data_IF_337405218421
#
_entry.id   IF_337405218421
#
_cell.length_a   1.000
_cell.length_b   1.000
_cell.length_c   1.000
_cell.angle_alpha   90.00
_cell.angle_beta   90.00
_cell.angle_gamma   90.00
#
_symmetry.space_group_name_H-M   'P 1'
#
loop_
_entity.id
_entity.type
_entity.pdbx_description
1 polymer ?
#
# COMPACT_ATOMS: atom_id res chain seq x y z
N UNK A 1 -6.08 18.08 54.90
CA UNK A 1 -5.15 18.14 54.18
C UNK A 1 -5.64 17.55 52.80
N UNK A 2 -5.63 18.28 51.73
CA UNK A 2 -6.00 18.65 50.51
C UNK A 2 -5.33 17.80 49.44
N UNK A 3 -4.90 17.06 49.15
CA UNK A 3 -4.27 16.21 48.00
C UNK A 3 -4.53 16.30 46.79
N UNK A 4 -3.77 17.60 45.79
CA UNK A 4 -3.91 18.39 44.88
C UNK A 4 -3.36 16.99 43.77
N UNK A 5 -4.03 16.65 43.29
CA UNK A 5 -3.77 16.08 41.77
C UNK A 5 -3.05 16.70 40.65
N UNK A 6 -2.35 16.70 40.33
CA UNK A 6 -1.62 17.79 39.23
C UNK A 6 -1.87 16.76 38.05
N UNK A 7 -3.10 17.26 37.57
CA UNK A 7 -3.26 16.89 35.64
C UNK A 7 -2.09 17.12 34.63
N UNK A 8 -1.18 16.65 34.36
CA UNK A 8 -0.24 16.59 32.87
C UNK A 8 -0.71 16.35 31.85
N UNK A 9 -1.80 17.18 31.43
CA UNK A 9 -2.04 17.43 30.05
C UNK A 9 -0.98 17.42 29.21
N UNK A 10 -0.80 16.65 28.53
CA UNK A 10 0.21 16.26 27.45
C UNK A 10 -0.22 16.82 26.41
N UNK A 11 0.40 18.00 26.28
CA UNK A 11 0.37 19.04 25.27
C UNK A 11 0.40 18.17 23.93
N UNK A 12 -0.31 18.08 22.95
CA UNK A 12 0.01 17.42 21.69
C UNK A 12 0.11 18.31 20.77
N UNK A 13 1.12 18.54 20.57
CA UNK A 13 1.94 19.62 20.00
C UNK A 13 1.67 19.56 18.22
N UNK A 14 0.23 19.77 17.83
CA UNK A 14 -0.47 20.01 16.25
C UNK A 14 1.01 20.56 15.55
N UNK A 15 1.87 19.68 14.93
CA UNK A 15 2.88 19.70 14.28
C UNK A 15 2.13 19.98 12.93
N UNK A 16 1.56 21.48 12.57
CA UNK A 16 0.77 21.61 10.78
C UNK A 16 2.35 21.02 9.97
N UNK A 17 1.75 19.23 9.36
CA UNK A 17 2.83 18.98 9.10
C UNK A 17 2.85 19.68 7.38
N UNK A 18 3.99 19.84 7.18
CA UNK A 18 4.47 20.99 5.63
C UNK A 18 3.77 19.89 5.05
N UNK A 19 2.78 20.61 3.44
CA UNK A 19 2.91 19.65 2.65
C UNK A 19 2.96 20.46 1.06
N UNK A 20 3.52 19.95 0.06
CA UNK A 20 3.89 19.99 -0.98
C UNK A 20 3.34 19.77 -2.26
N UNK A 21 3.36 20.92 -3.17
CA UNK A 21 2.47 20.62 -4.18
C UNK A 21 3.83 20.47 -6.20
N UNK A 22 3.80 18.94 -6.27
CA UNK A 22 4.55 18.79 -7.31
C UNK A 22 3.87 18.02 -8.77
N UNK A 23 4.16 18.11 -10.08
CA UNK A 23 3.85 17.07 -10.95
C UNK A 23 4.32 15.93 -10.90
N UNK A 24 4.35 14.59 -11.25
CA UNK A 24 4.94 13.33 -11.45
C UNK A 24 5.97 13.37 -12.38
N UNK A 25 7.04 13.27 -12.65
CA UNK A 25 7.61 12.85 -13.78
C UNK A 25 7.98 11.46 -14.23
N UNK A 26 7.93 10.69 -13.68
CA UNK A 26 8.07 9.08 -14.25
C UNK A 26 7.43 8.63 -13.07
N UNK A 27 7.62 7.04 -13.08
CA UNK A 27 7.16 6.25 -12.12
C UNK A 27 8.01 5.03 -11.76
N UNK A 28 8.11 4.81 -10.36
CA UNK A 28 9.22 4.04 -10.50
C UNK A 28 8.85 2.64 -10.38
N UNK A 29 9.41 1.50 -10.61
CA UNK A 29 9.33 -0.13 -10.60
C UNK A 29 8.34 -0.54 -9.89
N UNK A 30 8.42 -0.12 -8.32
CA UNK A 30 7.07 -0.02 -7.48
C UNK A 30 5.97 0.51 -7.80
N UNK A 31 5.69 1.31 -8.38
CA UNK A 31 4.74 1.30 -8.65
C UNK A 31 4.28 3.18 -7.98
N UNK A 32 5.50 3.99 -7.48
CA UNK A 32 5.37 5.21 -6.94
C UNK A 32 5.68 6.49 -7.98
N UNK A 33 4.92 7.63 -7.88
CA UNK A 33 5.59 8.41 -8.80
C UNK A 33 6.51 9.07 -8.41
N UNK A 34 7.48 9.16 -8.91
CA UNK A 34 8.77 10.25 -9.12
C UNK A 34 8.74 11.77 -9.54
N UNK A 35 9.09 12.30 -8.49
CA UNK A 35 9.26 13.89 -8.51
C UNK A 35 10.91 14.29 -7.62
N UNK A 36 11.19 15.40 -8.39
CA UNK A 36 11.98 16.03 -7.95
C UNK A 36 12.33 17.79 -7.04
N UNK A 37 12.82 17.74 -6.20
CA UNK A 37 12.77 18.94 -5.36
C UNK A 37 14.16 18.58 -4.26
N UNK A 38 15.11 20.32 -4.57
CA UNK A 38 16.19 20.43 -3.92
C UNK A 38 17.03 19.21 -4.42
N UNK A 39 17.08 19.00 -5.28
CA UNK A 39 18.28 17.76 -5.84
C UNK A 39 18.06 16.35 -5.20
N UNK A 40 16.96 16.24 -4.96
CA UNK A 40 16.38 15.01 -4.37
C UNK A 40 15.43 14.00 -5.34
N UNK A 41 15.28 12.89 -4.79
CA UNK A 41 14.56 12.24 -6.12
C UNK A 41 13.32 11.98 -4.85
N UNK A 42 12.32 12.62 -4.72
CA UNK A 42 11.26 12.14 -4.20
C UNK A 42 10.12 11.11 -4.36
N UNK A 43 10.23 9.66 -4.44
CA UNK A 43 9.33 8.62 -3.97
C UNK A 43 7.40 8.79 -3.76
N UNK A 44 6.41 8.72 -4.20
CA UNK A 44 5.60 9.09 -3.72
C UNK A 44 4.57 8.33 -4.29
N UNK A 45 3.81 7.33 -2.76
CA UNK A 45 2.83 6.91 -3.01
C UNK A 45 1.29 6.99 -3.20
N UNK A 46 0.96 6.33 -4.16
CA UNK A 46 -0.46 6.51 -4.78
C UNK A 46 -0.35 7.63 -5.65
N UNK A 47 0.66 8.12 -6.84
CA UNK A 47 0.79 8.60 -7.78
C UNK A 47 1.35 8.82 -9.22
N UNK A 48 0.75 8.96 -10.03
CA UNK A 48 0.84 8.48 -11.45
C UNK A 48 1.65 9.65 -12.04
N UNK A 49 2.29 9.23 -13.43
CA UNK A 49 3.08 10.29 -14.15
C UNK A 49 2.00 11.27 -14.78
N UNK A 50 2.50 12.58 -14.79
CA UNK A 50 1.93 13.72 -15.14
C UNK A 50 0.60 14.00 -14.12
N UNK A 51 0.47 13.66 -13.44
CA UNK A 51 -0.57 14.21 -11.97
C UNK A 51 0.29 15.01 -11.23
N UNK A 52 -0.66 16.08 -11.14
CA UNK A 52 -0.08 17.51 -10.50
C UNK A 52 -0.65 16.69 -8.65
N UNK A 53 0.27 16.73 -7.62
CA UNK A 53 -0.27 15.83 -6.48
C UNK A 53 0.32 16.98 -5.30
N UNK A 54 -0.92 17.12 -4.48
CA UNK A 54 -0.19 17.32 -3.23
C UNK A 54 0.16 16.28 -2.24
N UNK A 55 1.31 16.61 -1.77
CA UNK A 55 2.23 15.47 -0.91
C UNK A 55 2.37 15.58 0.44
N UNK A 56 2.94 14.93 1.12
CA UNK A 56 3.85 15.00 2.80
C UNK A 56 5.37 14.06 2.80
N UNK A 57 5.85 14.50 2.78
CA UNK A 57 7.15 13.54 3.20
C UNK A 57 6.82 12.77 4.31
N UNK A 58 6.77 11.43 4.42
CA UNK A 58 6.88 10.61 5.59
C UNK A 58 8.44 9.79 6.14
N UNK A 59 8.81 10.00 5.22
CA UNK A 59 10.78 9.74 5.32
C UNK A 59 11.67 10.40 4.55
N UNK A 60 12.39 10.67 5.27
CA UNK A 60 13.85 11.49 4.47
C UNK A 60 15.35 10.68 4.48
N UNK A 61 16.16 10.26 3.67
CA UNK A 61 17.34 10.08 3.46
C UNK A 61 18.25 11.28 2.83
N UNK A 62 19.51 11.20 2.65
CA UNK A 62 20.68 11.92 1.77
C UNK A 62 19.88 12.82 0.90
N UNK A 63 20.03 12.00 -0.58
CA UNK A 63 19.74 11.66 -1.67
C UNK A 63 17.98 11.87 -1.86
N UNK A 64 17.41 11.36 -1.23
CA UNK A 64 15.69 10.97 -1.59
C UNK A 64 14.82 10.77 -0.81
N UNK A 65 13.74 11.04 -0.69
CA UNK A 65 12.72 10.99 0.59
C UNK A 65 11.30 10.08 -0.38
N UNK A 66 10.61 9.70 0.84
CA UNK A 66 9.29 8.90 0.46
C UNK A 66 8.08 9.96 1.06
N UNK A 67 7.01 9.81 0.42
CA UNK A 67 6.33 10.86 0.39
C UNK A 67 4.86 9.76 0.17
N UNK A 68 3.73 10.40 0.72
CA UNK A 68 2.32 10.14 0.60
C UNK A 68 1.61 11.07 -0.15
N UNK A 69 1.14 11.02 -1.16
CA UNK A 69 -0.06 11.91 -1.88
C UNK A 69 -1.22 11.86 -0.91
N UNK A 70 -1.98 13.36 -0.34
CA UNK A 70 -2.24 13.59 0.26
C UNK A 70 -3.95 13.86 -0.86
N UNK A 71 -3.63 14.84 -1.71
CA UNK A 71 -4.73 15.13 -3.13
C UNK A 71 -4.11 14.99 -4.13
N UNK A 72 -5.32 14.72 -4.91
CA UNK A 72 -4.81 14.55 -6.72
C UNK A 72 -5.44 15.55 -7.33
N UNK A 73 -4.68 16.73 -7.53
CA UNK A 73 -5.18 18.04 -7.75
C UNK A 73 -5.42 17.95 -9.84
N UNK A 74 -4.58 17.51 -10.03
CA UNK A 74 -4.83 17.00 -11.51
C UNK A 74 -5.03 15.54 -11.97
N UNK A 75 -5.51 14.46 -12.20
CA UNK A 75 -5.69 13.21 -12.42
C UNK A 75 -4.88 12.52 -13.91
N UNK A 76 -4.11 11.93 -13.70
CA UNK A 76 -4.01 11.31 -15.15
C UNK A 76 -4.86 10.44 -15.89
N UNK A 77 -4.97 10.40 -16.96
CA UNK A 77 -6.15 9.84 -17.62
C UNK A 77 -5.62 7.94 -17.59
N UNK A 78 -4.39 7.97 -16.79
CA UNK A 78 -4.60 6.07 -17.15
C UNK A 78 -4.74 5.87 -15.03
N UNK A 79 -5.15 7.31 -14.34
CA UNK A 79 -5.94 6.77 -13.05
C UNK A 79 -7.70 6.39 -12.98
N UNK A 80 -7.33 5.10 -12.34
CA UNK A 80 -8.66 4.31 -12.37
C UNK A 80 -9.02 4.79 -10.55
N UNK A 81 -9.86 4.70 -10.23
CA UNK A 81 -10.20 4.27 -8.66
C UNK A 81 -10.15 2.66 -8.11
N UNK A 82 -9.53 2.54 -7.11
CA UNK A 82 -9.09 1.46 -6.88
C UNK A 82 -10.28 0.50 -6.12
N UNK A 83 -10.07 -0.40 -6.73
CA UNK A 83 -11.77 -1.63 -6.12
C UNK A 83 -11.24 -1.99 -4.73
N UNK A 84 -10.84 -1.79 -3.87
CA UNK A 84 -10.10 -2.24 -2.35
C UNK A 84 -10.29 -0.81 -1.38
N UNK A 85 -11.25 -0.70 -0.49
CA UNK A 85 -11.93 0.07 0.00
C UNK A 85 -10.67 0.66 1.15
N UNK A 86 -9.53 -0.53 1.62
CA UNK A 86 -8.00 -0.37 2.26
C UNK A 86 -7.20 0.10 1.33
N UNK A 87 -7.36 0.17 0.12
CA UNK A 87 -5.88 0.53 -0.80
C UNK A 87 -5.12 2.14 -0.33
N UNK A 88 -4.06 1.95 -0.29
CA UNK A 88 -3.67 3.09 0.02
C UNK A 88 -3.01 2.88 1.40
N UNK A 89 -3.74 2.31 2.43
CA UNK A 89 -3.21 1.85 3.96
C UNK A 89 -3.14 0.74 3.61
N UNK A 90 -3.33 -0.51 3.33
CA UNK A 90 -3.17 -1.85 3.35
C UNK A 90 -1.50 -2.07 2.19
N UNK A 91 -0.37 -2.66 2.69
CA UNK A 91 0.67 -3.12 2.24
C UNK A 91 0.73 -3.80 1.17
N UNK A 92 -0.54 -4.91 0.78
CA UNK A 92 -0.63 -5.55 -0.11
C UNK A 92 -0.59 -5.67 -1.72
N UNK A 93 -0.87 -4.29 -2.29
CA UNK A 93 -0.97 -3.85 -3.11
C UNK A 93 -0.44 -2.58 -3.36
N UNK A 94 0.16 -2.33 -4.36
CA UNK A 94 0.81 -0.96 -5.09
C UNK A 94 0.09 -0.26 -6.20
N UNK A 95 -0.52 -1.29 -7.07
CA UNK A 95 -0.55 -0.26 -8.15
C UNK A 95 -2.52 -0.39 -8.80
N UNK A 96 -3.13 -0.52 -7.70
CA UNK A 96 -5.07 -0.47 -7.90
C UNK A 96 -5.33 0.68 -8.68
N UNK A 97 -4.94 2.00 -8.49
CA UNK A 97 -4.95 3.34 -9.06
C UNK A 97 -4.97 3.80 -10.61
N UNK A 98 -3.87 2.41 -11.08
CA UNK A 98 -3.18 2.32 -12.55
C UNK A 98 -4.29 1.50 -13.53
N UNK A 99 -4.89 2.13 -14.78
CA UNK A 99 -5.81 1.28 -15.32
C UNK A 99 -4.97 -0.06 -16.01
N UNK A 100 -5.63 -1.26 -16.38
CA UNK A 100 -4.91 -2.35 -16.59
C UNK A 100 -3.74 -2.11 -17.80
N UNK A 101 -4.05 -1.19 -18.66
CA UNK A 101 -3.10 -0.95 -19.65
C UNK A 101 -1.95 -0.39 -19.31
N UNK A 102 -1.91 0.14 -18.77
CA UNK A 102 -0.82 1.67 -17.86
C UNK A 102 -0.27 0.62 -16.97
N UNK A 103 -0.42 -0.33 -15.57
CA UNK A 103 -0.27 -1.17 -15.17
C UNK A 103 1.09 -2.51 -15.96
N UNK A 104 0.24 -2.66 -16.92
CA UNK A 104 1.22 -3.60 -17.76
C UNK A 104 2.24 -2.70 -18.75
N UNK A 105 2.13 -1.52 -18.93
CA UNK A 105 3.41 -1.25 -19.89
C UNK A 105 4.45 -0.42 -18.85
N UNK A 106 3.84 0.04 -17.63
CA UNK A 106 4.71 0.52 -16.51
C UNK A 106 5.76 -1.09 -16.34
N UNK A 107 5.16 -1.98 -16.22
CA UNK A 107 5.65 -3.27 -15.27
C UNK A 107 6.73 -3.47 -16.61
N UNK A 108 6.16 -3.44 -18.10
CA UNK A 108 7.17 -3.93 -19.18
C UNK A 108 8.51 -3.00 -19.52
N UNK A 109 8.14 -1.57 -19.09
CA UNK A 109 9.44 -0.59 -19.16
C UNK A 109 9.99 -0.91 -17.97
N UNK A 110 9.96 -1.15 -16.43
CA UNK A 110 10.37 -1.67 -15.73
C UNK A 110 11.56 -2.81 -16.11
N UNK A 111 11.11 -3.71 -16.46
CA UNK A 111 11.59 -4.91 -16.77
C UNK A 111 12.82 -4.48 -18.06
N UNK A 112 12.61 -3.49 -19.18
CA UNK A 112 13.43 -3.51 -20.22
C UNK A 112 14.78 -2.68 -19.24
N UNK A 113 14.15 -1.38 -18.54
CA UNK A 113 15.00 -0.92 -17.98
C UNK A 113 16.44 -1.73 -16.97
N UNK A 114 15.59 -2.92 -16.25
CA UNK A 114 16.12 -3.75 -15.60
C UNK A 114 17.16 -4.52 -16.45
N UNK A 115 17.02 -4.69 -17.55
CA UNK A 115 17.84 -5.35 -18.67
C UNK A 115 18.96 -4.76 -19.56
N UNK A 116 18.82 -3.08 -19.17
CA UNK A 116 19.59 -2.39 -19.88
C UNK A 116 20.11 -2.23 -18.92
N UNK A 117 20.01 -1.48 -17.70
CA UNK A 117 21.13 -0.33 -16.71
C UNK A 117 21.36 -1.09 -15.70
N UNK A 118 21.30 -2.47 -15.19
CA UNK A 118 21.23 -3.46 -14.51
C UNK A 118 22.12 -4.69 -14.53
N UNK A 119 21.33 -5.20 -15.38
CA UNK A 119 21.89 -6.50 -16.61
C UNK A 119 23.29 -6.02 -17.40
N UNK A 120 23.21 -5.10 -18.21
CA UNK A 120 23.59 -4.69 -18.81
C UNK A 120 23.57 -5.71 -20.58
N UNK A 121 22.41 -5.77 -20.61
CA UNK A 121 22.09 -6.72 -21.35
C UNK A 121 20.98 -6.12 -22.62
N UNK A 122 21.10 -6.28 -23.71
CA UNK A 122 20.58 -5.51 -24.84
C UNK A 122 19.70 -7.29 -25.77
N UNK A 123 18.93 -7.67 -25.81
CA UNK A 123 18.15 -8.70 -26.63
C UNK A 123 17.86 -8.21 -27.59
N UNK A 124 18.25 -9.20 -28.38
CA UNK A 124 17.66 -9.10 -29.95
C UNK A 124 16.08 -8.96 -29.99
N UNK A 125 15.13 -9.42 -29.26
CA UNK A 125 13.84 -9.33 -29.33
C UNK A 125 13.18 -9.40 -27.51
N UNK A 126 12.21 -9.11 -28.04
CA UNK A 126 11.46 -9.33 -26.36
C UNK A 126 9.88 -9.28 -26.48
N UNK A 127 9.56 -10.48 -26.15
CA UNK A 127 8.21 -10.99 -26.59
C UNK A 127 6.80 -10.14 -25.40
N UNK A 128 5.71 -10.19 -26.16
CA UNK A 128 4.45 -9.52 -25.66
C UNK A 128 4.52 -10.22 -24.25
N UNK A 129 4.22 -9.03 -22.99
CA UNK A 129 3.98 -9.91 -21.90
C UNK A 129 2.78 -10.52 -22.07
N UNK A 130 2.95 -11.23 -20.84
CA UNK A 130 1.66 -12.80 -20.38
C UNK A 130 1.05 -11.74 -19.51
N UNK A 131 -0.60 -11.54 -19.75
CA UNK A 131 -0.90 -10.76 -18.69
C UNK A 131 -2.40 -11.74 -17.63
N UNK A 132 -2.80 -11.53 -17.28
CA UNK A 132 -3.86 -12.59 -16.59
C UNK A 132 -4.84 -11.66 -15.71
N UNK A 133 -6.19 -12.12 -15.23
CA UNK A 133 -6.94 -11.90 -14.01
C UNK A 133 -6.22 -10.65 -13.59
N UNK A 134 -6.86 -9.38 -13.39
CA UNK A 134 -6.99 -8.55 -12.44
C UNK A 134 -6.90 -8.55 -10.92
N UNK A 135 -8.21 -9.47 -10.92
CA UNK A 135 -8.38 -9.72 -9.54
C UNK A 135 -8.68 -11.37 -8.86
N UNK A 136 -9.06 -11.48 -8.16
CA UNK A 136 -8.76 -12.98 -7.39
C UNK A 136 -7.86 -13.82 -7.72
N UNK A 137 -6.75 -13.52 -8.03
CA UNK A 137 -5.62 -13.61 -8.97
C UNK A 137 -4.23 -14.61 -7.52
N UNK A 138 -4.54 -14.11 -6.33
CA UNK A 138 -3.53 -14.63 -5.05
C UNK A 138 -4.09 -16.13 -4.81
N UNK A 139 -3.57 -16.99 -5.29
CA UNK A 139 -3.74 -18.37 -4.59
C UNK A 139 -2.79 -18.80 -3.57
N UNK A 140 -2.16 -17.78 -2.86
CA UNK A 140 -1.51 -17.73 -1.70
C UNK A 140 -1.03 -16.96 -0.96
N UNK A 141 -1.53 -17.04 0.16
CA UNK A 141 -1.53 -15.79 1.05
C UNK A 141 -1.15 -15.84 2.36
N UNK A 142 -0.59 -15.12 3.60
CA UNK A 142 -0.75 -15.27 4.78
C UNK A 142 -0.94 -13.84 5.19
N UNK A 143 -1.95 -14.33 5.98
CA UNK A 143 -2.80 -12.79 6.74
C UNK A 143 -2.38 -12.97 8.08
N UNK A 144 -1.47 -11.98 8.48
CA UNK A 144 -1.40 -11.87 10.14
C UNK A 144 -3.01 -11.83 10.76
N UNK A 145 -2.91 -12.48 12.17
CA UNK A 145 -4.08 -12.17 13.04
C UNK A 145 -3.78 -11.38 14.64
N UNK A 146 -4.73 -10.46 14.57
CA UNK A 146 -4.28 -9.77 16.26
C UNK A 146 -5.36 -9.11 16.38
N UNK A 147 -5.66 -9.77 18.26
CA UNK A 147 -6.64 -9.13 18.93
C UNK A 147 -6.29 -7.92 19.42
N UNK A 148 -6.77 -6.94 18.93
CA UNK A 148 -6.83 -5.29 19.06
C UNK A 148 -7.59 -5.04 21.14
N UNK A 149 -6.82 -5.29 22.10
CA UNK A 149 -8.02 -5.07 23.20
C UNK A 149 -8.86 -3.83 23.17
N UNK A 150 -8.04 -2.43 22.59
CA UNK A 150 -8.27 -1.12 22.81
C UNK A 150 -9.86 -0.97 22.03
N UNK A 151 -9.66 -1.87 20.55
CA UNK A 151 -10.68 -2.03 19.31
C UNK A 151 -11.54 -3.15 20.57
N UNK A 152 -11.64 -3.67 20.87
CA UNK A 152 -12.33 -4.90 21.39
C UNK A 152 -12.68 -6.27 20.42
N UNK A 153 -11.46 -6.12 19.19
CA UNK A 153 -11.79 -6.51 17.99
C UNK A 153 -10.38 -7.68 17.93
N UNK A 154 -10.56 -8.49 16.83
CA UNK A 154 -9.56 -9.55 16.11
C UNK A 154 -9.70 -8.75 14.74
N UNK A 155 -8.49 -8.68 14.55
CA UNK A 155 -7.97 -8.31 12.95
C UNK A 155 -7.29 -9.43 11.98
N UNK A 156 -7.77 -9.60 10.90
CA UNK A 156 -7.39 -10.56 9.68
C UNK A 156 -6.67 -9.18 8.55
N UNK A 157 -5.80 -9.74 8.43
CA UNK A 157 -5.35 -9.01 7.24
C UNK A 157 -3.56 -8.90 6.65
N UNK A 158 -3.45 -8.02 6.28
CA UNK A 158 -2.01 -7.63 5.44
C UNK A 158 -1.72 -6.51 6.73
N UNK A 159 -0.52 -6.12 6.75
CA UNK A 159 -0.18 -4.97 7.50
C UNK A 159 0.08 -3.86 6.46
N UNK A 160 -0.11 -2.84 7.27
CA UNK A 160 0.08 -1.44 6.65
C UNK A 160 1.13 -1.25 5.72
N UNK A 161 1.18 -0.27 4.89
CA UNK A 161 2.36 -0.03 4.40
C UNK A 161 3.61 0.94 5.20
N UNK A 162 4.84 0.91 5.16
CA UNK A 162 5.69 1.25 5.87
C UNK A 162 5.71 1.09 7.47
N UNK A 163 4.41 -0.09 8.44
CA UNK A 163 4.11 0.03 9.45
C UNK A 163 4.07 -1.60 9.48
N UNK A 164 4.17 -1.75 10.79
CA UNK A 164 3.79 -3.23 11.65
C UNK A 164 2.06 -3.50 12.20
N UNK A 165 1.71 -2.17 11.93
CA UNK A 165 0.23 -2.52 12.41
C UNK A 165 -0.62 -2.82 11.21
N UNK A 166 -1.69 -3.84 11.72
CA UNK A 166 -2.51 -4.36 10.40
C UNK A 166 -3.69 -4.15 10.44
N UNK A 167 -4.01 -3.92 8.92
CA UNK A 167 -5.03 -3.03 8.32
C UNK A 167 -6.55 -4.20 8.96
N UNK A 168 -6.96 -2.80 8.99
CA UNK A 168 -8.51 -3.54 9.19
C UNK A 168 -9.46 -3.57 8.02
N UNK A 169 -9.53 -5.28 7.49
CA UNK A 169 -10.10 -5.35 6.32
C UNK A 169 -11.24 -6.19 6.72
N UNK A 170 -12.35 -5.89 5.80
CA UNK A 170 -13.78 -7.43 5.80
C UNK A 170 -13.69 -8.10 4.56
N UNK A 171 -12.77 -7.23 3.81
CA UNK A 171 -12.81 -8.66 2.30
C UNK A 171 -11.25 -7.76 1.72
N UNK A 172 -10.67 -8.78 0.61
CA UNK A 172 -9.66 -8.35 0.00
C UNK A 172 -9.83 -8.80 -1.97
N UNK A 173 -9.86 -8.08 -2.58
CA UNK A 173 -10.35 -8.30 -4.03
C UNK A 173 -9.38 -8.96 -4.87
N UNK A 174 -7.93 -9.08 -3.98
CA UNK A 174 -6.61 -9.87 -5.27
C UNK A 174 -6.81 -11.22 -4.59
N UNK A 175 -7.28 -11.94 -3.51
CA UNK A 175 -7.68 -13.50 -2.87
C UNK A 175 -8.41 -14.01 -3.73
N UNK A 176 -8.93 -15.11 -3.80
CA UNK A 176 -10.03 -15.37 -4.25
C UNK A 176 -11.44 -15.30 -3.67
N UNK A 177 -12.73 -15.42 -4.11
CA UNK A 177 -14.11 -15.09 -3.76
C UNK A 177 -14.18 -15.74 -2.45
N UNK A 178 -14.41 -16.70 -2.54
CA UNK A 178 -14.14 -17.78 -1.40
C UNK A 178 -13.57 -17.82 -0.17
N UNK A 179 -12.06 -17.03 -0.07
CA UNK A 179 -11.46 -16.65 0.87
C UNK A 179 -11.70 -15.08 1.17
N UNK A 180 -11.82 -14.56 0.15
CA UNK A 180 -11.97 -13.26 0.92
C UNK A 180 -12.93 -13.10 1.38
N UNK A 181 -14.57 -13.82 1.40
CA UNK A 181 -15.86 -13.59 2.01
C UNK A 181 -15.20 -14.52 3.48
N UNK A 182 -14.56 -15.15 4.04
CA UNK A 182 -14.18 -15.61 4.77
C UNK A 182 -13.63 -15.22 6.26
N UNK A 183 -13.08 -13.67 5.70
CA UNK A 183 -11.93 -12.85 6.23
C UNK A 183 -12.92 -12.23 7.15
N UNK A 184 -13.91 -12.12 7.52
CA UNK A 184 -15.03 -11.75 8.49
C UNK A 184 -15.60 -12.69 9.54
N UNK A 185 -16.29 -13.58 8.85
CA UNK A 185 -16.55 -14.87 9.25
C UNK A 185 -15.59 -15.19 10.10
N UNK A 186 -14.39 -15.30 10.52
CA UNK A 186 -12.97 -15.82 10.75
C UNK A 186 -12.53 -14.64 11.94
N UNK A 187 -12.40 -13.43 11.66
CA UNK A 187 -12.47 -12.36 12.67
C UNK A 187 -13.44 -12.67 13.67
N UNK A 188 -15.09 -12.69 13.57
CA UNK A 188 -16.09 -12.90 14.57
C UNK A 188 -15.62 -14.26 15.23
N UNK A 189 -15.46 -15.37 14.59
CA UNK A 189 -15.32 -17.31 14.80
C UNK A 189 -13.94 -17.01 16.59
N UNK A 190 -12.79 -16.27 15.39
CA UNK A 190 -11.27 -15.74 16.35
C UNK A 190 -11.81 -15.05 17.63
N UNK A 191 -12.62 -14.06 17.87
CA UNK A 191 -13.00 -13.21 18.79
C UNK A 191 -13.54 -14.00 19.80
N UNK A 192 -14.33 -14.87 19.37
CA UNK A 192 -14.73 -15.95 20.39
C UNK A 192 -13.99 -17.38 21.40
N UNK A 193 -12.90 -17.25 20.79
CA UNK A 193 -11.71 -17.90 21.32
C UNK A 193 -11.41 -17.33 22.74
N UNK A 194 -11.04 -18.69 23.26
CA UNK A 194 -10.16 -18.04 24.98
C UNK A 194 -8.71 -18.13 24.47
N UNK A 195 -8.34 -18.56 22.76
CA UNK A 195 -6.81 -18.18 22.75
C UNK A 195 -6.78 -16.97 21.74
N UNK A 196 -7.70 -15.92 21.39
CA UNK A 196 -7.55 -15.39 20.72
C UNK A 196 -6.39 -13.97 20.14
N UNK A 197 -5.70 -14.20 21.21
CA UNK A 197 -4.51 -13.03 21.10
C UNK A 197 -2.99 -13.93 21.30
N UNK A 198 -3.56 -15.39 20.71
CA UNK A 198 -2.48 -16.31 20.72
C UNK A 198 -2.45 -16.51 19.40
N UNK A 199 -3.18 -16.46 18.34
CA UNK A 199 -2.96 -16.76 16.72
C UNK A 199 -2.47 -15.76 15.76
N UNK A 200 -1.03 -16.36 15.89
CA UNK A 200 -0.46 -14.66 14.99
C UNK A 200 -0.94 -14.78 13.23
N UNK A 201 -1.36 -15.96 12.55
CA UNK A 201 -1.88 -15.52 11.02
C UNK A 201 -2.13 -17.03 10.38
N UNK A 202 -2.63 -16.55 9.22
CA UNK A 202 -3.49 -17.79 8.97
C UNK A 202 -2.73 -18.12 7.48
N UNK A 203 -2.75 -19.36 7.19
CA UNK A 203 -1.91 -19.10 5.65
C UNK A 203 -2.61 -20.00 5.15
N UNK A 204 -2.79 -19.53 4.06
CA UNK A 204 -4.36 -19.62 2.72
C UNK A 204 -3.23 -20.20 1.62
N UNK A 205 -3.40 -21.37 0.85
CA UNK A 205 -3.25 -21.95 -0.26
C UNK A 205 -4.11 -22.30 -1.07
N UNK A 206 -4.08 -22.38 -2.47
CA UNK A 206 -5.45 -23.45 -3.59
C UNK A 206 -4.79 -23.62 -4.63
N UNK A 207 -5.50 -24.52 -5.43
CA UNK A 207 -5.13 -24.60 -6.80
C UNK A 207 -6.31 -24.05 -7.74
N UNK A 208 -6.31 -23.42 -8.77
CA UNK A 208 -7.01 -22.68 -9.55
C UNK A 208 -8.31 -24.19 -10.36
#
# INVERSE_FOLDING_TARGET
MEIIYSSMAKVVRNRIEKTFITTISSVSHEGKGIAYQDDKTIFIDNALLNEEVEYRIIKKKKNLAFAKSLNIIKPSTQRVEAKCDVYGVCGGCSMQHFDEGAQLSYKQRAFEEALEHVGNVMPESISSPISGPLWHYRHKARLRVKFVLKKNKVLIGFNEKMSHFLTNMIACPVLPKKISDLIEPLQNLFFKLSIRDQIPQIEYASNQ
#
